data_IF_655791797947
#
_entry.id   IF_655791797947
#
_cell.length_a   1.000
_cell.length_b   1.000
_cell.length_c   1.000
_cell.angle_alpha   90.00
_cell.angle_beta   90.00
_cell.angle_gamma   90.00
#
_symmetry.space_group_name_H-M   'P 1'
#
loop_
_entity.id
_entity.type
_entity.pdbx_description
1 polymer ?
#
# COMPACT_ATOMS: atom_id res chain seq x y z
N UNK A 1 44.49 24.22 1.49
CA UNK A 1 44.51 24.11 2.47
C UNK A 1 42.74 24.37 3.52
N UNK A 2 42.75 23.15 3.65
CA UNK A 2 40.83 23.09 4.56
C UNK A 2 39.77 22.97 3.04
N UNK A 3 39.40 21.39 3.06
CA UNK A 3 38.28 21.36 2.62
C UNK A 3 37.71 19.93 2.84
N UNK A 4 39.22 18.78 3.50
CA UNK A 4 38.93 17.49 3.65
C UNK A 4 38.63 16.97 5.08
N UNK A 5 37.62 17.33 5.82
CA UNK A 5 37.34 17.08 7.22
C UNK A 5 36.11 17.02 7.67
N UNK A 6 35.09 16.84 6.92
CA UNK A 6 33.60 16.35 6.94
C UNK A 6 33.37 14.79 6.62
N UNK A 7 34.00 14.23 5.83
CA UNK A 7 33.91 13.01 5.50
C UNK A 7 34.17 11.35 5.89
N UNK A 8 33.95 11.93 7.23
CA UNK A 8 34.45 10.84 8.36
C UNK A 8 33.50 11.21 9.34
N UNK A 9 32.19 10.79 9.84
CA UNK A 9 31.12 10.16 10.76
C UNK A 9 30.09 9.76 10.42
N UNK A 10 29.68 8.68 9.95
CA UNK A 10 28.31 7.54 10.53
C UNK A 10 28.75 6.19 9.61
N UNK A 11 28.99 5.49 10.53
CA UNK A 11 29.08 3.89 10.21
C UNK A 11 27.91 3.40 10.04
N UNK A 12 27.23 2.81 9.71
CA UNK A 12 26.32 1.84 9.12
C UNK A 12 25.97 1.24 10.72
N UNK A 13 27.17 0.95 11.78
CA UNK A 13 26.59 0.40 12.78
C UNK A 13 26.40 1.84 13.73
N UNK A 14 26.80 2.80 13.54
CA UNK A 14 26.00 4.05 13.80
C UNK A 14 24.38 4.45 13.90
N UNK A 15 24.30 4.71 12.79
CA UNK A 15 23.38 4.42 12.31
C UNK A 15 22.15 3.32 12.90
N UNK A 16 22.32 2.09 12.63
CA UNK A 16 21.75 1.01 13.77
C UNK A 16 21.65 1.39 14.83
N UNK A 17 22.52 1.59 15.68
CA UNK A 17 22.78 2.20 17.07
C UNK A 17 21.98 2.84 17.37
N UNK A 18 21.58 4.29 16.58
CA UNK A 18 20.64 5.52 16.81
C UNK A 18 18.97 5.11 16.25
N UNK A 19 19.18 4.23 15.21
CA UNK A 19 17.67 3.55 14.97
C UNK A 19 17.47 2.51 16.30
N UNK A 20 17.88 1.60 16.87
CA UNK A 20 17.87 1.29 18.01
C UNK A 20 17.45 2.27 19.49
N UNK A 21 18.46 2.98 19.44
CA UNK A 21 18.13 3.79 21.02
C UNK A 21 17.17 4.48 20.41
N UNK A 22 16.39 5.13 19.72
CA UNK A 22 15.27 5.69 19.28
C UNK A 22 14.15 4.90 19.48
N UNK A 23 14.21 3.70 18.89
CA UNK A 23 12.89 2.32 19.38
C UNK A 23 13.19 2.17 21.02
N UNK A 24 14.22 2.10 21.27
CA UNK A 24 13.89 1.99 22.77
C UNK A 24 13.62 2.88 23.82
N UNK A 25 14.05 3.97 23.18
CA UNK A 25 13.36 5.73 23.99
C UNK A 25 11.83 5.95 23.58
N UNK A 26 11.42 5.51 22.87
CA UNK A 26 10.24 5.57 22.24
C UNK A 26 9.57 4.44 23.07
N UNK A 27 9.63 2.89 23.41
CA UNK A 27 8.73 2.29 24.35
C UNK A 27 8.94 2.48 25.91
N UNK A 28 10.46 3.13 26.19
CA UNK A 28 10.23 3.69 27.34
C UNK A 28 9.49 5.24 27.89
N UNK A 29 9.39 5.47 26.87
CA UNK A 29 7.91 7.04 26.97
C UNK A 29 6.63 6.65 27.17
N UNK A 30 6.35 5.44 25.79
CA UNK A 30 5.11 4.71 26.08
C UNK A 30 5.01 4.27 27.59
N UNK A 31 5.90 3.37 28.21
CA UNK A 31 5.96 2.84 29.38
C UNK A 31 6.27 3.82 30.76
N UNK A 32 6.48 4.69 30.94
CA UNK A 32 7.08 5.90 31.97
C UNK A 32 5.87 6.80 32.04
N UNK A 33 4.82 7.25 31.47
CA UNK A 33 3.89 8.30 31.88
C UNK A 33 2.61 7.44 31.64
N UNK A 34 2.35 7.35 33.40
CA UNK A 34 0.90 7.38 33.36
C UNK A 34 0.14 8.79 33.00
N UNK A 35 -0.53 9.62 32.06
CA UNK A 35 -0.83 10.52 31.91
C UNK A 35 -2.73 10.56 32.69
N UNK A 36 -2.51 10.77 33.74
CA UNK A 36 -3.79 11.04 34.35
C UNK A 36 -4.93 11.54 34.06
N UNK A 37 -5.95 10.39 33.75
CA UNK A 37 -6.99 10.80 33.18
C UNK A 37 -7.87 11.57 33.86
N UNK A 38 -7.84 13.08 33.46
CA UNK A 38 -8.72 14.01 34.63
C UNK A 38 -10.24 13.55 33.78
N UNK A 39 -10.79 12.77 35.17
CA UNK A 39 -12.27 12.06 34.89
C UNK A 39 -13.27 13.72 34.91
N UNK A 40 -13.94 14.43 33.95
CA UNK A 40 -15.23 15.49 34.33
C UNK A 40 -16.14 14.34 35.34
N UNK A 41 -16.65 14.74 36.53
CA UNK A 41 -17.75 14.33 37.30
C UNK A 41 -19.09 14.20 36.21
N UNK A 42 -19.50 13.29 37.27
CA UNK A 42 -21.26 12.70 36.57
C UNK A 42 -22.03 13.78 36.87
N UNK A 43 -22.84 14.13 35.85
CA UNK A 43 -23.41 15.07 36.15
C UNK A 43 -25.08 14.49 35.63
N UNK A 44 -25.87 13.90 36.32
CA UNK A 44 -27.48 13.31 36.19
C UNK A 44 -28.19 14.14 35.63
N UNK A 45 -28.89 13.21 34.55
CA UNK A 45 -29.67 13.84 33.17
C UNK A 45 -29.60 12.85 32.14
N UNK A 46 -30.52 12.04 31.83
CA UNK A 46 -30.81 11.06 31.22
C UNK A 46 -31.28 11.55 29.66
N UNK A 47 -30.62 10.85 29.08
CA UNK A 47 -30.99 10.15 27.50
C UNK A 47 -30.10 9.23 27.31
N UNK A 48 -31.19 8.30 26.62
CA UNK A 48 -30.85 7.13 25.76
C UNK A 48 -29.41 6.85 25.33
N UNK A 49 -28.88 6.27 25.59
CA UNK A 49 -27.27 5.89 24.69
C UNK A 49 -27.52 4.80 24.15
N UNK A 50 -27.80 5.31 22.64
CA UNK A 50 -27.69 4.47 21.98
C UNK A 50 -26.52 4.43 21.13
N UNK A 51 -26.50 3.02 21.29
CA UNK A 51 -24.72 2.62 21.07
C UNK A 51 -25.09 2.92 18.82
N UNK A 52 -24.38 3.63 18.73
CA UNK A 52 -24.60 3.71 16.92
C UNK A 52 -23.06 2.70 16.61
N UNK A 53 -23.81 1.85 16.63
CA UNK A 53 -23.14 0.91 15.20
C UNK A 53 -23.15 1.36 13.81
N UNK A 54 -21.90 1.99 13.80
CA UNK A 54 -21.71 2.46 12.42
C UNK A 54 -22.09 1.10 11.24
N UNK A 55 -22.60 1.82 10.39
CA UNK A 55 -23.47 0.74 9.28
C UNK A 55 -22.28 0.27 8.55
N UNK A 56 -21.97 -1.34 8.64
CA UNK A 56 -21.01 -1.92 7.63
C UNK A 56 -21.59 -1.36 6.22
N UNK A 57 -20.37 -0.86 5.69
CA UNK A 57 -21.08 0.14 4.07
C UNK A 57 -21.20 -1.12 3.38
N UNK A 58 -22.17 -1.29 3.32
CA UNK A 58 -23.12 -2.21 1.74
C UNK A 58 -22.38 -1.77 0.43
N UNK A 59 -21.44 -2.38 0.26
CA UNK A 59 -20.56 -2.16 -1.32
C UNK A 59 -21.74 -2.05 -2.54
N UNK A 60 -22.69 -2.68 -2.35
CA UNK A 60 -23.49 -3.82 -3.24
C UNK A 60 -24.33 -2.20 -3.72
N UNK A 61 -24.88 -1.45 -2.72
CA UNK A 61 -26.32 -0.69 -2.71
C UNK A 61 -25.33 0.68 -3.55
N UNK A 62 -26.37 1.28 -4.44
CA UNK A 62 -26.28 2.71 -5.09
C UNK A 62 -26.11 3.58 -3.87
N UNK A 63 -24.68 4.51 -3.90
CA UNK A 63 -24.22 5.32 -3.15
C UNK A 63 -23.48 6.79 -3.99
N UNK A 64 -23.03 7.53 -3.44
CA UNK A 64 -21.86 8.13 -3.60
C UNK A 64 -20.77 7.40 -3.89
N UNK A 65 -19.78 7.42 -5.05
CA UNK A 65 -18.55 6.76 -5.80
C UNK A 65 -17.37 7.13 -4.81
N UNK A 66 -17.01 5.68 -4.28
CA UNK A 66 -15.75 5.63 -3.27
C UNK A 66 -14.88 4.98 -4.35
N UNK A 67 -13.60 4.98 -3.94
CA UNK A 67 -12.21 4.00 -3.81
C UNK A 67 -11.94 3.57 -2.42
N UNK A 68 -11.65 1.85 -2.02
CA UNK A 68 -11.55 1.11 -1.09
C UNK A 68 -10.90 0.63 -0.87
N UNK A 69 -10.24 -0.41 -0.11
CA UNK A 69 -9.33 -1.29 -0.04
C UNK A 69 -9.71 -2.61 0.35
N UNK A 70 -8.80 -3.53 -0.26
CA UNK A 70 -9.56 -5.18 -0.26
C UNK A 70 -8.66 -5.57 1.50
N UNK A 71 -9.61 -5.73 2.59
CA UNK A 71 -8.62 -6.11 3.71
C UNK A 71 -8.71 -7.21 4.04
N UNK A 72 -9.24 -8.06 3.26
CA UNK A 72 -8.91 -9.95 3.45
C UNK A 72 -8.44 -10.85 1.88
N UNK A 73 -8.18 -12.21 2.15
CA UNK A 73 -8.09 -12.77 1.44
C UNK A 73 -9.31 -13.40 0.57
N UNK A 74 -9.95 -13.31 1.54
CA UNK A 74 -11.33 -13.84 1.59
C UNK A 74 -12.29 -12.76 0.08
N UNK A 75 -11.99 -11.76 0.51
CA UNK A 75 -12.87 -10.46 -0.48
C UNK A 75 -11.91 -10.53 -1.72
N UNK A 76 -10.47 -10.91 -1.25
CA UNK A 76 -9.47 -10.51 -2.64
C UNK A 76 -10.01 -12.48 -3.63
N UNK A 77 -9.88 -13.17 -3.35
CA UNK A 77 -10.45 -14.71 -3.89
C UNK A 77 -11.44 -14.73 -4.57
N UNK A 78 -12.86 -13.81 -3.82
CA UNK A 78 -14.24 -14.02 -4.54
C UNK A 78 -14.42 -12.99 -5.10
N UNK A 79 -13.44 -12.31 -5.63
CA UNK A 79 -13.30 -11.69 -6.70
C UNK A 79 -14.83 -10.46 -6.63
N UNK A 80 -15.20 -10.10 -5.40
CA UNK A 80 -16.31 -9.52 -5.25
C UNK A 80 -16.08 -7.91 -5.03
N UNK A 81 -15.26 -8.06 -5.48
CA UNK A 81 -14.90 -5.91 -5.68
C UNK A 81 -15.37 -5.59 -7.18
N UNK A 82 -15.42 -6.79 -8.06
CA UNK A 82 -16.12 -6.31 -8.99
C UNK A 82 -17.63 -6.00 -9.15
N UNK A 83 -17.60 -6.82 -8.43
CA UNK A 83 -19.27 -6.65 -8.27
C UNK A 83 -20.17 -5.61 -7.37
N UNK A 84 -19.28 -4.95 -6.75
CA UNK A 84 -19.52 -3.52 -6.28
C UNK A 84 -19.99 -2.56 -7.02
N UNK A 85 -20.75 -1.49 -6.91
CA UNK A 85 -21.55 -0.78 -7.21
C UNK A 85 -20.56 0.24 -7.37
N UNK A 86 -19.38 0.61 -6.81
CA UNK A 86 -18.09 1.22 -6.92
C UNK A 86 -17.15 0.88 -8.09
N UNK A 87 -17.33 -0.47 -8.76
CA UNK A 87 -16.16 -0.80 -9.25
C UNK A 87 -16.09 0.47 -10.48
N UNK A 88 -16.89 0.32 -11.13
CA UNK A 88 -17.49 1.07 -12.57
C UNK A 88 -17.12 2.21 -12.96
N UNK A 89 -16.66 3.09 -11.25
CA UNK A 89 -16.78 4.20 -11.29
C UNK A 89 -14.92 4.17 -10.81
N UNK A 90 -14.45 3.56 -10.19
CA UNK A 90 -13.19 3.25 -9.95
C UNK A 90 -12.44 2.92 -11.14
N UNK A 91 -12.74 2.64 -12.47
CA UNK A 91 -11.90 2.36 -13.67
C UNK A 91 -11.31 4.06 -13.72
N UNK A 92 -9.99 3.35 -13.39
CA UNK A 92 -9.05 4.72 -14.50
C UNK A 92 -9.64 5.23 -15.95
N UNK A 93 -9.53 6.07 -16.36
CA UNK A 93 -10.22 6.54 -18.13
C UNK A 93 -9.08 7.39 -18.80
N UNK A 94 -7.72 7.74 -18.29
CA UNK A 94 -6.83 8.50 -18.79
C UNK A 94 -5.42 7.40 -18.83
N UNK A 95 -5.29 7.21 -20.16
CA UNK A 95 -4.26 6.29 -20.47
C UNK A 95 -3.23 6.84 -20.16
N UNK A 96 -1.93 5.44 -19.98
CA UNK A 96 -0.21 6.47 -19.41
C UNK A 96 0.05 6.58 -20.89
N UNK A 97 0.63 8.02 -20.69
CA UNK A 97 1.15 8.44 -21.64
C UNK A 97 2.65 8.53 -21.88
N UNK A 98 3.61 7.46 -22.72
CA UNK A 98 4.85 7.01 -22.96
C UNK A 98 5.85 7.88 -23.70
N UNK A 99 6.39 8.95 -23.18
CA UNK A 99 7.17 10.49 -23.33
C UNK A 99 8.60 10.28 -22.64
N UNK A 100 8.54 9.78 -21.35
CA UNK A 100 9.49 9.69 -20.58
C UNK A 100 11.14 8.37 -21.51
N UNK A 101 12.51 9.78 -21.32
CA UNK A 101 13.54 9.14 -21.58
C UNK A 101 14.25 7.74 -20.94
N UNK A 102 14.45 6.71 -21.66
CA UNK A 102 14.63 5.38 -20.91
C UNK A 102 16.55 6.12 -19.68
N UNK A 103 17.15 6.46 -20.52
CA UNK A 103 18.33 6.82 -20.04
C UNK A 103 18.82 7.60 -19.58
N UNK A 104 17.80 7.61 -17.72
CA UNK A 104 18.54 8.76 -16.59
C UNK A 104 17.76 7.80 -15.34
N UNK A 105 18.74 8.43 -14.03
CA UNK A 105 17.83 8.57 -13.24
C UNK A 105 16.53 7.94 -12.74
N UNK A 106 15.49 7.27 -11.85
CA UNK A 106 14.16 7.25 -11.78
C UNK A 106 14.43 7.48 -10.40
N UNK A 107 12.89 7.71 -9.89
CA UNK A 107 12.40 8.54 -8.68
C UNK A 107 11.32 7.74 -8.38
N UNK A 108 11.16 7.08 -7.95
CA UNK A 108 9.90 6.56 -6.92
C UNK A 108 9.28 7.38 -5.96
N UNK A 109 8.25 7.53 -5.62
CA UNK A 109 7.46 8.84 -4.57
C UNK A 109 5.94 7.48 -3.96
N UNK A 110 6.50 7.09 -3.12
CA UNK A 110 5.52 6.43 -2.22
C UNK A 110 4.77 7.42 -1.28
N UNK A 111 3.96 7.57 -1.38
CA UNK A 111 2.32 8.25 -0.85
C UNK A 111 1.56 7.52 0.66
N UNK A 112 2.10 7.54 1.51
CA UNK A 112 1.73 7.25 2.55
C UNK A 112 0.72 8.34 3.76
N UNK A 113 0.07 8.75 3.29
CA UNK A 113 -0.53 10.22 4.08
C UNK A 113 -1.70 9.37 4.81
N UNK A 114 -1.64 9.57 6.10
CA UNK A 114 -2.44 9.18 7.20
C UNK A 114 -3.74 7.70 6.68
N UNK A 115 -2.50 6.59 6.41
CA UNK A 115 -3.22 5.14 6.09
C UNK A 115 -4.28 5.46 4.71
N UNK A 116 -4.41 6.45 3.85
CA UNK A 116 -4.70 6.23 2.57
C UNK A 116 -6.24 6.95 3.33
N UNK A 117 -7.11 6.85 1.51
CA UNK A 117 -8.73 6.94 1.71
C UNK A 117 -9.41 7.41 2.51
N UNK A 118 -8.65 9.18 2.80
CA UNK A 118 -9.02 10.19 3.33
C UNK A 118 -10.20 10.75 2.12
N UNK A 119 -9.71 12.12 1.85
CA UNK A 119 -10.48 12.86 1.17
C UNK A 119 -10.17 12.32 -0.63
N UNK A 120 -9.41 11.71 -0.81
CA UNK A 120 -8.84 10.81 -1.85
C UNK A 120 -9.60 9.63 -2.17
N UNK A 121 -10.30 9.16 -1.35
CA UNK A 121 -11.24 8.21 -1.87
C UNK A 121 -12.60 8.39 -2.38
N UNK A 122 -13.30 10.15 -2.66
CA UNK A 122 -13.92 10.56 -3.25
C UNK A 122 -13.34 10.55 -4.73
N UNK A 123 -14.04 9.64 -5.48
CA UNK A 123 -13.67 9.40 -7.00
C UNK A 123 -14.05 10.59 -7.97
N UNK A 124 -14.73 11.45 -7.20
CA UNK A 124 -15.10 12.61 -8.23
C UNK A 124 -14.62 14.27 -7.45
N UNK A 125 -13.73 13.64 -6.53
CA UNK A 125 -13.24 14.81 -5.47
C UNK A 125 -14.02 15.14 -4.69
N UNK A 126 -13.23 16.24 -3.63
CA UNK A 126 -14.17 16.55 -2.23
C UNK A 126 -13.99 18.12 -2.24
N UNK A 127 -14.55 18.51 -1.14
CA UNK A 127 -14.49 20.12 -1.33
C UNK A 127 -13.74 21.02 -0.28
N UNK A 128 -12.45 19.33 0.29
CA UNK A 128 -11.34 19.88 1.00
C UNK A 128 -10.30 20.50 -0.02
N UNK A 129 -10.35 22.00 0.16
CA UNK A 129 -9.21 22.70 -0.54
C UNK A 129 -7.71 22.67 -0.35
N UNK A 130 -7.87 22.25 1.09
CA UNK A 130 -6.98 21.77 2.05
C UNK A 130 -6.01 20.51 1.80
N UNK A 131 -6.88 19.72 0.97
CA UNK A 131 -6.22 18.32 0.95
C UNK A 131 -5.26 18.10 -0.08
N UNK A 132 -4.38 16.79 -0.04
CA UNK A 132 -3.42 16.70 0.08
C UNK A 132 -3.09 16.98 -1.58
N UNK A 133 -2.37 17.24 -2.33
CA UNK A 133 -1.99 17.28 -3.53
C UNK A 133 -0.85 16.99 -3.94
N UNK A 134 -0.27 16.75 -5.71
CA UNK A 134 0.85 16.42 -6.14
C UNK A 134 0.89 17.49 -7.64
N UNK A 135 1.69 18.56 -7.18
CA UNK A 135 1.71 19.87 -8.61
C UNK A 135 3.29 19.26 -9.35
N UNK A 136 4.13 18.35 -9.18
CA UNK A 136 5.72 18.15 -9.27
C UNK A 136 5.15 16.76 -9.84
N UNK A 137 4.46 16.63 -10.75
CA UNK A 137 4.64 15.05 -11.06
C UNK A 137 5.83 14.64 -12.29
N UNK A 138 5.97 16.14 -12.71
CA UNK A 138 7.75 15.92 -13.22
C UNK A 138 8.73 15.45 -13.06
N UNK A 139 8.77 15.07 -11.82
CA UNK A 139 9.90 14.90 -11.31
C UNK A 139 10.13 13.97 -10.71
N UNK A 140 8.81 12.52 -10.85
CA UNK A 140 8.76 11.55 -10.75
C UNK A 140 8.35 10.43 -11.76
N UNK A 141 8.87 8.88 -11.79
CA UNK A 141 9.09 8.50 -13.12
C UNK A 141 7.04 7.22 -12.36
N UNK A 142 7.59 6.99 -10.93
CA UNK A 142 6.68 6.19 -10.35
C UNK A 142 6.08 6.69 -9.39
N UNK A 143 4.84 6.26 -8.82
CA UNK A 143 4.08 7.26 -7.75
C UNK A 143 3.01 5.55 -7.14
N UNK A 144 3.44 5.27 -5.84
CA UNK A 144 2.79 4.38 -5.42
C UNK A 144 1.92 4.78 -4.69
N UNK A 145 0.76 4.59 -4.40
CA UNK A 145 -0.27 4.76 -3.69
C UNK A 145 -0.62 3.63 -2.79
N UNK A 146 -0.22 4.07 -0.98
CA UNK A 146 -0.25 3.25 -0.10
C UNK A 146 -0.70 3.44 1.01
N UNK A 147 -1.26 2.70 1.49
CA UNK A 147 -1.99 2.02 3.01
C UNK A 147 -1.69 0.72 3.80
N UNK A 148 -1.99 0.54 4.73
CA UNK A 148 -1.75 -0.29 5.67
C UNK A 148 -2.81 -1.32 5.64
N UNK A 149 -3.91 -1.58 4.04
CA UNK A 149 -4.54 -2.58 3.57
C UNK A 149 -3.78 -3.30 3.03
N UNK A 150 -4.31 -4.65 3.37
CA UNK A 150 -3.66 -5.97 2.62
C UNK A 150 -3.86 -5.86 1.04
N UNK A 151 -4.84 -4.86 0.59
CA UNK A 151 -4.53 -4.65 -1.05
C UNK A 151 -5.13 -3.22 -1.03
N UNK A 152 -4.20 -2.54 -1.11
CA UNK A 152 -4.32 -0.81 -1.44
C UNK A 152 -4.71 -0.83 -2.91
N UNK A 153 -5.87 -0.64 -3.79
CA UNK A 153 -6.21 -0.20 -4.76
C UNK A 153 -6.23 1.84 -4.97
N UNK A 154 -5.35 2.32 -5.46
CA UNK A 154 -5.08 4.06 -5.63
C UNK A 154 -6.63 4.19 -6.41
N UNK A 155 -6.99 5.41 -5.89
CA UNK A 155 -8.40 5.75 -6.52
C UNK A 155 -8.33 6.10 -8.12
N UNK A 156 -8.85 6.35 -8.50
CA UNK A 156 -8.96 6.77 -10.00
C UNK A 156 -8.54 8.38 -10.33
N UNK A 157 -8.54 8.96 -9.27
CA UNK A 157 -8.13 10.37 -9.11
C UNK A 157 -6.31 11.17 -9.37
N UNK A 158 -5.80 9.63 -8.50
CA UNK A 158 -4.45 9.71 -8.98
C UNK A 158 -3.55 8.94 -10.11
N UNK A 159 -4.32 8.10 -10.21
CA UNK A 159 -3.92 7.53 -11.92
C UNK A 159 -4.21 7.76 -13.03
N UNK A 160 -5.30 8.87 -12.91
CA UNK A 160 -5.50 9.60 -13.78
C UNK A 160 -4.48 10.78 -14.23
N UNK A 161 -4.48 11.59 -13.21
CA UNK A 161 -3.24 12.65 -12.73
C UNK A 161 -2.34 12.18 -13.02
N UNK A 162 -1.37 11.32 -12.35
CA UNK A 162 -0.16 10.92 -13.39
C UNK A 162 -0.01 10.17 -14.28
N UNK A 163 -0.86 9.19 -14.50
CA UNK A 163 -1.06 9.11 -16.48
C UNK A 163 -0.94 10.57 -17.69
N UNK A 164 -1.49 11.37 -17.04
CA UNK A 164 -1.42 12.39 -17.76
C UNK A 164 -0.14 13.27 -17.81
N UNK A 165 0.61 13.11 -16.90
CA UNK A 165 2.22 13.37 -16.51
C UNK A 165 3.16 11.92 -17.24
N UNK A 166 2.62 11.24 -17.15
CA UNK A 166 2.95 9.97 -18.14
C UNK A 166 4.35 9.52 -17.01
N UNK A 167 3.61 9.56 -15.61
CA UNK A 167 4.45 8.79 -14.43
C UNK A 167 3.38 7.81 -14.38
N UNK A 168 3.68 6.57 -13.68
CA UNK A 168 3.42 4.92 -13.53
C UNK A 168 2.77 4.94 -12.26
N UNK A 169 1.46 4.56 -12.16
CA UNK A 169 0.65 4.12 -10.60
C UNK A 169 0.53 3.11 -9.90
N UNK A 170 1.23 2.49 -9.05
CA UNK A 170 1.03 0.89 -8.30
C UNK A 170 0.62 1.03 -7.49
N UNK A 171 -0.32 0.24 -6.95
CA UNK A 171 -0.65 -0.16 -6.05
C UNK A 171 0.09 -0.99 -4.33
N UNK A 172 -0.49 -1.35 -3.85
CA UNK A 172 0.54 -1.79 -2.57
C UNK A 172 -0.36 -3.25 -2.32
N UNK A 173 0.28 -4.21 -1.99
CA UNK A 173 0.17 -5.46 -1.26
C UNK A 173 0.83 -5.40 0.08
N UNK A 174 -0.10 -5.84 0.95
CA UNK A 174 0.98 -5.63 1.87
C UNK A 174 1.12 -6.84 2.79
N UNK A 175 1.74 -7.38 3.79
CA UNK A 175 1.18 -8.35 4.58
C UNK A 175 2.03 -8.05 5.77
N UNK A 176 1.59 -7.83 7.39
CA UNK A 176 1.93 -7.15 8.40
C UNK A 176 1.90 -8.03 10.21
N UNK A 177 3.31 -8.25 10.54
CA UNK A 177 2.90 -9.01 11.55
C UNK A 177 2.49 -9.72 11.94
N UNK A 178 1.93 -10.43 12.97
CA UNK A 178 0.81 -11.72 13.17
C UNK A 178 -0.01 -12.03 11.96
N UNK A 179 -0.78 -11.31 11.80
CA UNK A 179 -1.94 -11.09 10.93
C UNK A 179 -1.15 -11.32 9.32
N UNK A 180 -0.70 -10.87 8.96
CA UNK A 180 0.50 -10.95 7.83
C UNK A 180 0.85 -12.05 8.07
N UNK A 181 1.04 -12.92 8.81
CA UNK A 181 2.07 -14.25 8.82
C UNK A 181 1.17 -15.12 8.73
N UNK A 182 -0.54 -15.26 9.28
CA UNK A 182 -1.14 -16.13 8.92
C UNK A 182 -1.70 -15.92 7.15
N UNK A 183 -1.68 -14.48 6.98
CA UNK A 183 -2.03 -14.25 5.28
C UNK A 183 -1.38 -14.91 4.47
N UNK A 184 0.02 -15.18 4.44
CA UNK A 184 1.14 -15.84 3.81
C UNK A 184 0.97 -17.06 3.88
N UNK A 185 1.21 -17.61 5.23
CA UNK A 185 0.65 -19.05 4.95
C UNK A 185 -0.24 -19.51 4.20
N UNK A 186 -1.58 -18.66 4.47
CA UNK A 186 -2.76 -19.54 3.23
C UNK A 186 -2.26 -19.19 1.51
N UNK A 187 -1.58 -17.91 1.38
CA UNK A 187 -1.84 -17.44 0.34
C UNK A 187 -1.00 -18.41 -0.14
N UNK A 188 0.45 -18.98 0.17
CA UNK A 188 1.39 -19.83 -0.28
C UNK A 188 1.54 -20.69 0.48
N UNK A 189 0.21 -21.59 0.69
CA UNK A 189 0.06 -22.85 0.94
C UNK A 189 0.15 -24.12 0.20
N UNK A 190 0.11 -23.63 -1.55
CA UNK A 190 0.79 -24.22 -2.62
C UNK A 190 0.87 -23.10 -3.96
N UNK A 191 1.80 -23.36 -4.72
CA UNK A 191 2.14 -22.93 -6.27
C UNK A 191 0.28 -22.28 -6.34
N UNK A 192 -0.80 -23.24 -6.59
CA UNK A 192 -1.34 -23.32 -7.65
C UNK A 192 -2.16 -22.02 -6.12
N UNK A 193 -2.23 -22.09 -5.40
CA UNK A 193 -2.70 -20.89 -4.04
C UNK A 193 -1.93 -19.27 -4.05
N UNK A 194 -0.73 -19.41 -4.59
CA UNK A 194 0.20 -18.52 -4.76
C UNK A 194 0.09 -17.66 -6.47
N UNK A 195 -0.22 -18.55 -7.26
CA UNK A 195 -0.50 -18.23 -8.43
C UNK A 195 -2.15 -17.49 -8.59
N UNK A 196 -3.56 -18.41 -8.01
CA UNK A 196 -4.04 -17.52 -7.65
C UNK A 196 -4.47 -16.19 -7.39
N UNK A 197 -3.50 -16.02 -6.30
CA UNK A 197 -3.60 -14.36 -5.69
C UNK A 197 -3.16 -13.55 -6.72
N UNK A 198 -1.80 -13.90 -7.27
CA UNK A 198 -1.16 -13.45 -8.00
C UNK A 198 -2.06 -12.87 -9.46
N UNK A 199 -2.78 -14.03 -9.87
CA UNK A 199 -3.72 -13.60 -10.70
C UNK A 199 -5.05 -12.28 -10.60
N UNK A 200 -5.27 -12.60 -9.55
CA UNK A 200 -6.08 -11.28 -8.56
C UNK A 200 -5.45 -10.19 -8.64
N UNK A 201 -4.83 -9.83 -8.34
CA UNK A 201 -3.90 -8.56 -8.17
C UNK A 201 -3.78 -8.28 -10.01
N UNK A 202 -3.20 -9.21 -10.43
CA UNK A 202 -3.29 -8.91 -11.91
C UNK A 202 -4.48 -8.44 -12.68
N UNK A 203 -5.35 -9.13 -12.23
CA UNK A 203 -6.90 -9.03 -12.91
C UNK A 203 -7.45 -7.58 -12.05
N UNK A 204 -7.30 -6.92 -11.04
CA UNK A 204 -7.70 -5.82 -10.36
C UNK A 204 -6.75 -4.83 -11.03
N UNK A 205 -5.28 -4.81 -11.50
CA UNK A 205 -4.27 -3.64 -12.29
C UNK A 205 -4.93 -3.36 -13.35
N UNK A 206 -4.93 -4.32 -14.13
CA UNK A 206 -5.82 -4.61 -15.54
C UNK A 206 -6.78 -3.89 -15.83
N UNK A 207 -7.91 -4.29 -14.99
CA UNK A 207 -9.05 -3.84 -14.96
C UNK A 207 -9.46 -2.10 -14.37
N UNK A 208 -8.60 -2.10 -13.60
CA UNK A 208 -8.70 -0.57 -13.27
C UNK A 208 -7.87 -0.04 -13.65
N UNK A 209 -6.92 -0.31 -14.34
CA UNK A 209 -6.15 0.70 -15.35
C UNK A 209 -5.58 1.30 -14.72
N UNK A 210 -4.23 0.64 -13.74
CA UNK A 210 -3.17 1.00 -12.84
C UNK A 210 -1.98 0.35 -13.60
N UNK A 211 -0.56 0.63 -12.89
CA UNK A 211 0.32 -0.58 -13.59
C UNK A 211 0.78 -1.16 -13.30
N UNK A 212 0.06 -1.67 -11.98
CA UNK A 212 0.36 -2.67 -11.31
C UNK A 212 1.16 -2.61 -9.70
N UNK A 213 2.14 -2.98 -8.94
CA UNK A 213 2.18 -3.71 -7.41
C UNK A 213 3.37 -3.07 -6.96
N UNK A 214 2.90 -2.13 -5.88
CA UNK A 214 4.29 -2.82 -4.69
C UNK A 214 4.12 -3.58 -3.91
N UNK A 215 5.31 -4.96 -3.74
CA UNK A 215 4.66 -5.92 -2.66
C UNK A 215 5.60 -5.65 -1.47
N UNK A 216 4.99 -5.42 -0.45
CA UNK A 216 5.90 -5.43 0.99
C UNK A 216 5.19 -6.47 2.31
N UNK A 217 6.19 -7.05 2.58
CA UNK A 217 6.16 -8.46 3.22
C UNK A 217 6.77 -8.12 4.65
N UNK A 218 6.18 -7.45 5.42
CA UNK A 218 6.59 -7.28 6.63
C UNK A 218 5.90 -8.21 7.83
N UNK A 219 6.34 -9.22 7.58
CA UNK A 219 6.28 -10.19 8.81
C UNK A 219 7.18 -11.48 8.29
N UNK A 220 7.62 -12.22 9.05
CA UNK A 220 8.02 -13.37 8.70
C UNK A 220 7.67 -14.55 8.12
N UNK A 221 8.79 -15.15 7.41
CA UNK A 221 7.19 -16.17 6.28
C UNK A 221 8.76 -17.53 6.10
N UNK A 222 7.97 -18.40 6.46
CA UNK A 222 8.21 -19.97 7.10
C UNK A 222 9.01 -20.29 6.14
N UNK A 223 10.24 -21.21 5.64
CA UNK A 223 11.12 -20.94 4.89
C UNK A 223 10.70 -21.89 3.90
N UNK A 224 10.22 -22.79 4.17
CA UNK A 224 9.09 -23.89 3.16
C UNK A 224 8.05 -23.16 2.15
N UNK A 225 7.96 -22.00 2.60
CA UNK A 225 6.79 -21.13 2.00
C UNK A 225 7.50 -20.41 1.00
N UNK A 226 8.97 -20.00 0.96
CA UNK A 226 9.62 -19.32 0.70
C UNK A 226 9.92 -19.39 -1.55
N UNK A 227 9.84 -21.08 -1.63
CA UNK A 227 9.41 -21.24 -3.15
C UNK A 227 8.30 -20.66 -3.78
N UNK A 228 6.78 -20.87 -2.82
CA UNK A 228 5.51 -20.21 -3.47
C UNK A 228 5.62 -18.71 -3.59
N UNK A 229 6.10 -18.20 -2.61
CA UNK A 229 6.88 -16.26 -2.39
C UNK A 229 7.42 -15.92 -3.83
N UNK A 230 8.47 -16.41 -4.06
CA UNK A 230 9.12 -16.97 -5.17
C UNK A 230 8.01 -16.93 -6.88
N UNK A 231 7.38 -17.84 -6.61
CA UNK A 231 6.45 -18.11 -7.85
C UNK A 231 5.52 -17.11 -7.62
N UNK A 232 4.59 -16.59 -6.31
CA UNK A 232 4.02 -16.03 -6.42
C UNK A 232 4.32 -14.22 -7.20
N UNK A 233 5.78 -13.78 -6.98
CA UNK A 233 6.15 -12.47 -7.35
C UNK A 233 6.81 -12.78 -8.89
N UNK A 234 6.91 -14.23 -9.26
CA UNK A 234 7.56 -13.89 -10.79
C UNK A 234 5.94 -14.40 -11.84
N UNK A 235 4.95 -15.38 -11.03
CA UNK A 235 3.72 -15.41 -11.95
C UNK A 235 3.60 -13.98 -11.97
N UNK A 236 2.68 -13.07 -11.17
CA UNK A 236 2.57 -11.36 -10.78
C UNK A 236 2.64 -11.12 -11.54
N UNK A 237 4.22 -10.92 -11.67
CA UNK A 237 5.45 -10.21 -12.95
C UNK A 237 4.79 -10.79 -14.01
N UNK A 238 4.89 -11.99 -14.77
CA UNK A 238 4.47 -12.70 -15.75
C UNK A 238 2.88 -12.28 -16.52
N UNK A 239 1.89 -12.26 -15.71
CA UNK A 239 0.46 -11.97 -15.81
C UNK A 239 0.03 -10.62 -16.04
N UNK A 240 0.89 -9.70 -15.34
CA UNK A 240 1.18 -8.01 -15.64
C UNK A 240 1.22 -7.79 -16.97
N UNK A 241 3.06 -8.10 -17.23
CA UNK A 241 3.24 -7.58 -18.83
C UNK A 241 2.50 -8.34 -19.38
N UNK A 242 1.84 -9.48 -19.31
CA UNK A 242 1.06 -10.12 -20.71
C UNK A 242 -1.08 -9.19 -20.84
N UNK A 243 -0.94 -8.47 -19.67
CA UNK A 243 -2.14 -8.37 -19.63
C UNK A 243 -1.84 -6.72 -19.91
N UNK A 244 -1.04 -6.05 -19.48
CA UNK A 244 -0.61 -4.45 -19.20
C UNK A 244 1.06 -4.41 -19.61
N UNK A 245 1.36 -4.38 -21.49
CA UNK A 245 2.33 -4.32 -21.53
C UNK A 245 3.17 -2.65 -20.86
N UNK A 246 4.59 -3.07 -20.09
CA UNK A 246 5.45 -1.62 -19.34
C UNK A 246 4.80 -1.78 -17.95
N UNK A 247 3.99 -2.83 -17.49
CA UNK A 247 3.35 -2.60 -16.22
C UNK A 247 4.92 -2.60 -15.50
N UNK A 248 4.59 -2.70 -13.68
CA UNK A 248 5.51 -2.55 -12.57
C UNK A 248 5.47 -3.70 -11.40
N UNK A 249 6.39 -4.63 -11.26
CA UNK A 249 6.13 -5.18 -10.23
C UNK A 249 6.90 -4.84 -9.39
N UNK A 250 7.35 -4.01 -7.92
CA UNK A 250 8.15 -3.52 -7.51
C UNK A 250 8.17 -4.28 -6.05
N UNK A 251 9.23 -5.69 -5.74
CA UNK A 251 9.41 -5.71 -4.63
C UNK A 251 10.52 -5.25 -4.06
N UNK A 252 10.25 -4.31 -3.26
CA UNK A 252 11.39 -3.45 -2.54
C UNK A 252 12.29 -4.79 -1.76
N UNK A 253 13.44 -4.81 -2.64
CA UNK A 253 14.84 -5.95 -1.96
C UNK A 253 15.36 -5.69 -0.65
N UNK A 254 14.93 -4.31 -0.26
CA UNK A 254 15.46 -3.89 1.13
C UNK A 254 15.07 -4.68 2.56
N UNK A 255 13.50 -5.58 1.78
CA UNK A 255 13.11 -7.10 2.75
C UNK A 255 13.72 -8.03 2.42
N UNK A 256 14.21 -8.23 0.90
CA UNK A 256 13.82 -9.77 0.76
C UNK A 256 15.79 -10.32 0.42
N UNK A 257 16.48 -9.66 0.96
CA UNK A 257 18.35 -9.78 1.11
C UNK A 257 18.45 -10.82 1.95
N UNK A 258 17.96 -11.35 2.88
CA UNK A 258 18.09 -12.31 3.71
C UNK A 258 17.64 -13.88 3.22
N UNK A 259 17.07 -13.75 2.04
CA UNK A 259 17.14 -15.06 1.75
C UNK A 259 17.05 -15.99 0.04
N UNK A 260 18.84 -14.93 -0.32
CA UNK A 260 19.69 -15.35 -0.77
C UNK A 260 20.64 -15.74 -0.39
N UNK A 261 21.25 -15.51 0.84
CA UNK A 261 22.13 -16.06 1.67
C UNK A 261 22.26 -17.17 2.42
N UNK A 262 21.30 -18.11 2.28
CA UNK A 262 21.12 -19.36 2.77
C UNK A 262 20.85 -20.48 1.38
N UNK A 263 21.69 -20.61 0.73
CA UNK A 263 22.46 -21.48 0.03
C UNK A 263 24.08 -21.96 0.18
#
# INVERSE_FOLDING_TARGET
MRGDLLRAYFSRRTLVSLYNLFFALSRKLLTSFPLPLIMPKSNDGGADSESESVPLLDLSKPSSPISFPIKSLQYLKSRSYFDSFHFQFNRSTVPLRRDLPDNRPRVLVCHDMKGGYVDDKWVQGCENDAGYAIWHWYLMDVFVYFSHSLVTIPPPCWTNTAHRHGVKVLGTFITEWDEGKATCSEMLASKESAQMYAERLAELATSLGFDGWLINIENEIDKEKIPNLMEFVSHLTKVLHLSTPGSLVDDSPNLLVDLEDLS
#
